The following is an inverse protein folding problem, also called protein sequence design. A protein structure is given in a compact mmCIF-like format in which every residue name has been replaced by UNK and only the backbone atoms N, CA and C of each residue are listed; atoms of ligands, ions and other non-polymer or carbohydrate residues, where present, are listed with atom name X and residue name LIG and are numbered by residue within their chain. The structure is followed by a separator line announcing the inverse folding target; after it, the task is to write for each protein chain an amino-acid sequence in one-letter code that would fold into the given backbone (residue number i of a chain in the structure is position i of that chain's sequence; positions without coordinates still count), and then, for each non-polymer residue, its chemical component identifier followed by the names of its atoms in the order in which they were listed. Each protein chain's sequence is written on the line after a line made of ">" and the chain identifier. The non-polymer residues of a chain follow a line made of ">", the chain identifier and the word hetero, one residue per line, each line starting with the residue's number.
data_IF_808887526619
#
_entry.id   IF_808887526619
#
_cell.length_a   1.000
_cell.length_b   1.000
_cell.length_c   1.000
_cell.angle_alpha   90.00
_cell.angle_beta   90.00
_cell.angle_gamma   90.00
#
_symmetry.space_group_name_H-M   'P 1'
#
loop_
_entity.id
_entity.type
_entity.pdbx_description
1 polymer ?
#
# COMPACT_ATOMS: atom_id res chain seq x y z
N UNK A 1 -2.58 8.71 -16.58
CA UNK A 1 -1.70 9.87 -17.26
C UNK A 1 -2.30 11.59 -16.74
N UNK A 2 -3.76 11.76 -17.77
CA UNK A 2 -4.17 13.01 -17.89
C UNK A 2 -4.33 13.99 -16.55
N UNK A 3 -5.00 12.59 -15.47
CA UNK A 3 -5.50 12.96 -14.40
C UNK A 3 -4.11 13.65 -13.28
N UNK A 4 -3.34 12.70 -13.05
CA UNK A 4 -2.14 12.85 -12.34
C UNK A 4 -1.34 14.40 -13.09
N UNK A 5 -1.27 14.54 -14.26
CA UNK A 5 -0.81 15.85 -14.74
C UNK A 5 -1.53 16.82 -14.15
N UNK A 6 -2.57 16.58 -14.07
CA UNK A 6 -3.44 18.21 -13.21
C UNK A 6 -3.20 18.18 -11.43
N UNK A 7 -2.70 17.11 -10.64
CA UNK A 7 -2.27 17.58 -9.65
C UNK A 7 -0.73 17.71 -9.80
N UNK A 8 -0.35 19.04 -9.95
CA UNK A 8 0.72 19.40 -9.87
C UNK A 8 1.36 20.11 -8.79
N UNK A 9 0.66 20.85 -7.90
CA UNK A 9 0.44 21.55 -6.88
C UNK A 9 0.50 21.04 -5.36
N UNK A 10 0.19 19.78 -5.77
CA UNK A 10 0.18 18.91 -4.17
C UNK A 10 0.31 17.15 -5.13
N UNK A 11 1.08 16.50 -3.45
CA UNK A 11 1.32 15.19 -3.72
C UNK A 11 0.08 14.74 -4.49
N UNK A 12 0.01 13.62 -5.06
CA UNK A 12 -1.11 12.74 -5.41
C UNK A 12 -1.22 11.17 -4.98
N UNK A 13 -1.77 10.46 -4.07
CA UNK A 13 -2.03 9.49 -3.92
C UNK A 13 -2.84 8.51 -4.61
N UNK A 14 -2.57 7.33 -4.92
CA UNK A 14 -3.18 6.34 -6.09
C UNK A 14 -3.58 4.94 -5.20
N UNK A 15 -4.37 4.39 -5.18
CA UNK A 15 -4.61 3.52 -4.16
C UNK A 15 -5.23 2.24 -5.12
N UNK A 16 -4.07 1.30 -5.42
CA UNK A 16 -4.75 0.35 -6.32
C UNK A 16 -4.97 -0.87 -5.75
N UNK A 17 -6.28 -0.74 -5.79
CA UNK A 17 -6.84 -2.24 -4.94
C UNK A 17 -7.62 -3.40 -5.89
N UNK A 18 -7.62 -5.21 -5.67
CA UNK A 18 -8.23 -5.64 -5.88
C UNK A 18 -7.61 -6.97 -5.17
N UNK A 19 -8.18 -8.31 -5.58
CA UNK A 19 -7.87 -9.36 -4.48
C UNK A 19 -6.81 -9.70 -5.32
N UNK A 20 -6.20 -10.80 -3.92
CA UNK A 20 -4.94 -11.70 -4.47
C UNK A 20 -4.82 -11.99 -5.90
N UNK A 21 -3.98 -12.08 -6.47
CA UNK A 21 -3.95 -12.51 -8.06
C UNK A 21 -4.14 -11.89 -9.21
N UNK A 22 -5.07 -10.83 -9.01
CA UNK A 22 -5.89 -9.97 -9.76
C UNK A 22 -5.27 -9.13 -11.02
N UNK A 23 -3.99 -9.42 -10.90
CA UNK A 23 -2.53 -8.68 -11.88
C UNK A 23 -2.26 -7.40 -11.63
N UNK A 24 -2.57 -6.82 -10.09
CA UNK A 24 -2.07 -5.72 -9.36
C UNK A 24 -0.45 -5.43 -9.69
N UNK A 25 0.36 -6.52 -9.62
CA UNK A 25 1.71 -6.28 -9.63
C UNK A 25 1.92 -5.72 -11.26
N UNK A 26 1.71 -7.10 -11.95
CA UNK A 26 1.86 -6.34 -13.17
C UNK A 26 1.70 -4.87 -13.71
N UNK A 27 0.44 -5.07 -13.22
CA UNK A 27 -0.36 -3.04 -13.59
C UNK A 27 0.40 -2.10 -13.26
N UNK A 28 1.01 -2.91 -11.92
CA UNK A 28 1.98 -1.63 -11.32
C UNK A 28 3.13 -1.22 -12.04
N UNK A 29 3.75 -2.29 -12.18
CA UNK A 29 4.73 -2.49 -12.95
C UNK A 29 5.36 -1.95 -14.33
N UNK A 30 4.00 -1.81 -15.23
CA UNK A 30 3.81 -1.15 -16.41
C UNK A 30 3.77 0.56 -15.92
N UNK A 31 2.50 0.75 -14.72
CA UNK A 31 2.42 2.24 -14.66
C UNK A 31 3.82 2.86 -14.27
N UNK A 32 4.70 2.22 -13.38
CA UNK A 32 5.77 2.46 -13.36
C UNK A 32 7.16 3.08 -13.91
N UNK A 33 6.62 2.23 -15.50
CA UNK A 33 7.52 2.43 -16.59
C UNK A 33 7.02 3.36 -16.98
N UNK A 34 5.94 3.56 -17.01
CA UNK A 34 5.45 4.95 -18.15
C UNK A 34 5.58 6.16 -17.39
N UNK A 35 5.26 6.01 -15.69
CA UNK A 35 5.28 6.92 -14.96
C UNK A 35 7.23 7.78 -15.31
N UNK A 36 8.42 6.26 -15.14
CA UNK A 36 9.69 6.95 -15.27
C UNK A 36 9.78 8.19 -16.61
N UNK A 37 9.73 7.28 -17.94
CA UNK A 37 9.16 7.65 -19.41
C UNK A 37 8.37 9.17 -19.22
N UNK A 38 7.70 9.09 -18.83
CA UNK A 38 7.11 10.56 -18.46
C UNK A 38 8.00 12.01 -17.72
N UNK A 39 8.89 11.13 -17.07
CA UNK A 39 9.56 12.21 -16.04
C UNK A 39 9.15 12.34 -14.66
N UNK A 40 7.78 11.61 -14.26
CA UNK A 40 7.38 12.38 -13.04
C UNK A 40 7.70 11.03 -11.83
N UNK A 41 8.13 12.10 -10.99
CA UNK A 41 8.58 11.48 -9.60
C UNK A 41 7.24 10.45 -8.99
N UNK A 42 7.94 9.42 -8.49
CA UNK A 42 6.47 8.59 -7.73
C UNK A 42 7.58 7.87 -6.33
N UNK A 43 6.56 7.71 -5.48
CA UNK A 43 6.75 6.06 -4.63
C UNK A 43 5.87 4.95 -4.63
N UNK A 44 6.21 4.14 -4.38
CA UNK A 44 5.24 2.65 -4.73
C UNK A 44 5.37 2.07 -3.04
N UNK A 45 4.57 1.69 -2.45
CA UNK A 45 4.31 0.94 -1.13
C UNK A 45 3.03 0.11 -1.47
N UNK A 46 3.55 -1.07 -1.52
CA UNK A 46 3.01 -2.84 -1.05
C UNK A 46 2.07 -2.79 0.18
N UNK A 47 1.40 -3.02 0.31
CA UNK A 47 0.47 -2.48 2.03
C UNK A 47 0.69 -4.28 2.41
N UNK A 48 1.06 -5.43 1.28
CA UNK A 48 1.58 -6.72 1.90
C UNK A 48 3.15 -6.11 3.18
N UNK A 49 3.52 -5.48 2.33
CA UNK A 49 4.92 -5.43 3.21
C UNK A 49 4.67 -4.81 4.74
N UNK A 50 3.74 -4.51 5.21
CA UNK A 50 3.37 -3.76 6.61
C UNK A 50 1.99 -5.14 7.32
N UNK A 51 2.27 -6.37 7.03
CA UNK A 51 1.59 -7.13 7.34
C UNK A 51 2.19 -7.41 9.14
N UNK A 52 1.04 -7.94 9.75
CA UNK A 52 1.61 -8.60 11.10
C UNK A 52 2.16 -9.59 11.35
N UNK A 53 3.00 -10.59 12.17
CA UNK A 53 3.78 -11.39 11.99
C UNK A 53 2.69 -12.06 12.42
N UNK A 54 3.34 -14.02 11.54
CA UNK A 54 2.41 -14.83 11.66
C UNK A 54 1.28 -15.19 12.69
N UNK A 55 1.52 -15.00 13.84
CA UNK A 55 1.09 -15.63 15.11
C UNK A 55 -0.30 -15.02 15.53
N UNK A 56 -0.10 -13.49 14.94
CA UNK A 56 -0.72 -12.25 15.38
C UNK A 56 -2.32 -12.81 14.30
N UNK A 57 -2.05 -13.40 12.91
CA UNK A 57 -2.69 -13.92 11.95
C UNK A 57 -3.01 -14.99 11.39
N UNK A 58 -2.55 -15.77 12.63
CA UNK A 58 -3.20 -17.10 11.86
C UNK A 58 -3.49 -18.41 13.03
N UNK A 59 -3.91 -19.24 13.19
CA UNK A 59 -4.43 -20.26 14.34
C UNK A 59 -4.52 -19.04 15.64
N UNK A 60 -5.70 -17.96 15.69
CA UNK A 60 -5.97 -17.14 16.56
C UNK A 60 -7.59 -17.43 17.03
N UNK A 61 -8.18 -18.79 16.67
CA UNK A 61 -9.31 -19.44 16.90
C UNK A 61 -10.95 -18.82 16.28
N UNK A 62 -10.11 -17.67 14.86
CA UNK A 62 -11.29 -17.00 14.49
C UNK A 62 -11.18 -17.28 12.68
N UNK A 63 -12.36 -17.73 12.18
CA UNK A 63 -12.52 -17.70 11.26
C UNK A 63 -11.28 -17.00 9.94
N UNK A 64 -11.12 -17.92 9.21
CA UNK A 64 -9.94 -17.58 8.04
C UNK A 64 -10.27 -16.27 7.52
N UNK A 65 -12.04 -16.36 7.00
CA UNK A 65 -11.72 -15.01 6.40
C UNK A 65 -11.86 -13.69 7.56
N UNK A 66 -11.98 -13.82 8.52
CA UNK A 66 -11.65 -12.48 9.96
C UNK A 66 -10.34 -12.68 9.69
N UNK A 67 -9.46 -13.47 9.98
CA UNK A 67 -7.86 -13.91 10.13
C UNK A 67 -7.49 -12.85 8.98
N UNK A 68 -7.72 -13.13 7.43
CA UNK A 68 -7.58 -12.99 6.24
C UNK A 68 -7.92 -11.32 6.09
N UNK A 69 -9.30 -10.79 6.49
CA UNK A 69 -9.36 -9.10 6.39
C UNK A 69 -9.38 -8.34 8.09
N UNK A 70 -9.68 -9.08 8.54
CA UNK A 70 -9.24 -8.11 9.79
C UNK A 70 -7.84 -8.34 10.84
N UNK A 71 -7.30 -9.60 10.85
CA UNK A 71 -6.22 -9.68 11.53
C UNK A 71 -4.92 -9.51 10.62
N UNK A 72 -4.61 -9.64 9.36
CA UNK A 72 -4.00 -9.43 8.73
C UNK A 72 -2.90 -8.09 8.55
N UNK A 73 -3.59 -6.76 9.11
CA UNK A 73 -3.05 -5.95 9.24
C UNK A 73 -2.86 -4.83 10.23
N UNK A 74 -2.30 -4.26 10.98
CA UNK A 74 -2.70 -3.48 12.05
C UNK A 74 -3.40 -2.09 11.95
N UNK A 75 -4.92 -2.43 11.50
CA UNK A 75 -5.85 -1.23 10.65
C UNK A 75 -5.05 0.32 11.58
N UNK A 76 -5.35 -0.05 12.66
CA UNK A 76 -5.44 1.86 13.55
C UNK A 76 -4.32 2.03 13.29
N UNK A 77 -3.11 1.32 13.70
CA UNK A 77 -1.49 1.53 13.45
C UNK A 77 -1.39 2.20 11.75
N UNK A 78 -1.89 1.74 11.15
CA UNK A 78 -1.42 2.06 9.21
C UNK A 78 -2.76 3.64 9.13
N UNK A 79 -3.17 3.50 9.86
CA UNK A 79 -4.35 4.85 9.72
C UNK A 79 -3.76 5.64 9.68
N UNK A 80 -3.31 6.00 11.50
CA UNK A 80 -2.56 6.62 12.00
C UNK A 80 -0.91 7.05 11.93
N UNK A 81 -0.58 5.92 11.34
CA UNK A 81 1.10 6.44 11.64
C UNK A 81 1.16 6.26 9.78
N UNK A 82 0.70 5.70 8.74
CA UNK A 82 0.78 5.56 7.59
C UNK A 82 -0.12 6.27 6.91
N UNK A 83 -1.49 6.00 6.44
CA UNK A 83 -2.17 6.43 5.69
C UNK A 83 -1.93 8.11 5.90
N UNK A 84 -2.58 8.60 7.24
CA UNK A 84 -2.77 10.52 7.79
C UNK A 84 -1.78 10.74 7.49
N UNK A 85 -0.93 9.94 7.31
CA UNK A 85 0.98 11.08 6.95
C UNK A 85 0.87 11.14 5.75
N UNK A 86 0.68 10.13 4.87
CA UNK A 86 1.27 10.43 3.72
C UNK A 86 0.49 11.52 3.06
N UNK A 87 -0.74 12.63 3.02
CA UNK A 87 0.05 13.50 1.72
C UNK A 87 0.65 14.72 2.30
N UNK A 88 1.54 14.85 3.87
CA UNK A 88 2.43 15.97 3.97
C UNK A 88 3.95 15.43 4.67
N UNK A 89 4.27 14.69 5.63
CA UNK A 89 5.14 14.05 5.60
C UNK A 89 6.05 13.45 4.15
N UNK A 90 7.10 14.18 4.25
CA UNK A 90 8.62 13.77 2.93
C UNK A 90 9.04 12.54 3.52
N UNK A 91 8.93 12.23 4.73
CA UNK A 91 9.61 10.78 5.15
C UNK A 91 8.65 10.11 6.44
N UNK A 92 8.93 8.83 5.82
CA UNK A 92 7.78 7.31 6.99
C UNK A 92 8.87 6.50 7.52
N UNK A 93 8.96 6.49 8.98
CA UNK A 93 9.29 5.60 9.33
C UNK A 93 8.24 3.86 9.43
N UNK A 94 8.11 3.37 8.95
CA UNK A 94 7.01 2.10 8.84
C UNK A 94 7.87 0.85 9.09
N UNK A 95 7.12 0.08 9.72
CA UNK A 95 7.90 -1.41 9.93
C UNK A 95 7.76 -2.15 8.86
N UNK A 96 8.41 -3.20 8.23
CA UNK A 96 8.76 -3.69 6.97
C UNK A 96 8.38 -5.40 7.44
N UNK A 97 7.53 -6.16 7.33
CA UNK A 97 7.94 -7.76 7.80
C UNK A 97 8.34 -8.24 6.66
N UNK A 98 9.58 -8.75 6.70
CA UNK A 98 10.09 -9.87 5.91
C UNK A 98 9.88 -11.20 6.79
N UNK A 99 9.15 -11.21 5.77
CA UNK A 99 8.51 -13.19 6.16
C UNK A 99 9.59 -14.19 5.83
#
# INVERSE_FOLDING_TARGET
>A
MKIMKKHRENRFILGIDGLSRSGKTTFVANLKENMKQEGIPFHIFHIDDHIVERNKRYHTGYEEWYEYYYLQWDIEWLRQKFFQKLQHETKLKLPFFHG
#
